data_IF_164485224429
#
_entry.id   IF_164485224429
#
_cell.length_a   1.000
_cell.length_b   1.000
_cell.length_c   1.000
_cell.angle_alpha   90.00
_cell.angle_beta   90.00
_cell.angle_gamma   90.00
#
_symmetry.space_group_name_H-M   'P 1'
#
loop_
_entity.id
_entity.type
_entity.pdbx_description
1 polymer ?
#
# COMPACT_ATOMS: atom_id res chain seq x y z
N UNK A 1 40.75 -18.68 49.90
CA UNK A 1 40.30 -18.33 48.50
C UNK A 1 39.25 -17.33 48.61
N UNK A 2 38.94 -16.38 48.06
CA UNK A 2 38.21 -15.23 48.50
C UNK A 2 36.95 -14.98 47.40
N UNK A 3 35.84 -13.69 47.40
CA UNK A 3 34.62 -13.77 47.08
C UNK A 3 34.10 -14.22 45.74
N UNK A 4 32.91 -14.55 45.04
CA UNK A 4 32.43 -13.02 44.79
C UNK A 4 30.84 -13.43 44.90
N UNK A 5 29.65 -12.11 45.38
CA UNK A 5 28.72 -12.37 45.13
C UNK A 5 28.19 -12.32 43.60
N UNK A 6 27.15 -13.43 43.16
CA UNK A 6 26.60 -12.41 41.42
C UNK A 6 26.18 -11.29 41.95
N UNK A 7 25.93 -10.27 41.69
CA UNK A 7 25.14 -9.27 41.72
C UNK A 7 24.31 -9.63 40.14
N UNK A 8 23.02 -9.74 41.13
CA UNK A 8 21.65 -9.50 39.60
C UNK A 8 21.46 -8.43 39.03
N UNK A 9 21.82 -7.79 37.91
CA UNK A 9 22.02 -6.77 37.10
C UNK A 9 20.34 -6.90 36.94
N UNK A 10 20.03 -6.04 37.39
CA UNK A 10 18.36 -6.07 36.76
C UNK A 10 18.60 -5.41 35.05
N UNK A 11 18.28 -6.96 34.78
CA UNK A 11 17.79 -6.19 33.20
C UNK A 11 16.16 -6.78 32.97
N UNK A 12 15.71 -6.04 32.75
CA UNK A 12 14.61 -5.36 32.30
C UNK A 12 14.20 -5.70 31.38
N UNK A 13 13.40 -7.16 31.34
CA UNK A 13 12.90 -7.69 30.21
C UNK A 13 12.31 -6.91 29.76
N UNK A 14 12.42 -6.47 28.31
CA UNK A 14 11.84 -5.94 27.39
C UNK A 14 10.10 -6.87 27.14
N UNK A 15 9.61 -6.38 28.06
CA UNK A 15 7.91 -7.28 27.43
C UNK A 15 7.77 -6.86 25.92
N UNK A 16 7.61 -8.22 25.57
CA UNK A 16 7.31 -8.48 24.00
C UNK A 16 5.78 -7.39 24.01
N UNK A 17 5.83 -6.24 23.14
CA UNK A 17 4.76 -5.50 23.02
C UNK A 17 3.95 -6.61 22.05
N UNK A 18 2.52 -6.84 23.02
CA UNK A 18 1.59 -7.93 22.06
C UNK A 18 1.71 -6.99 20.49
N UNK A 19 0.77 -7.52 19.82
CA UNK A 19 0.01 -7.44 18.90
C UNK A 19 -0.72 -6.31 18.69
N UNK A 20 -0.71 -5.02 17.92
CA UNK A 20 -1.64 -3.67 17.56
C UNK A 20 -2.60 -4.21 17.09
N UNK A 21 -3.13 -5.08 17.52
CA UNK A 21 -4.19 -5.68 17.05
C UNK A 21 -5.34 -5.74 18.83
N UNK A 22 -4.21 -5.93 20.37
CA UNK A 22 -4.69 -6.11 21.07
C UNK A 22 -4.98 -4.70 22.10
N UNK A 23 -6.23 -3.98 22.02
CA UNK A 23 -6.10 -3.04 23.50
C UNK A 23 -6.59 -3.40 24.37
N UNK A 24 -5.52 -3.90 25.65
CA UNK A 24 -6.29 -4.05 26.66
C UNK A 24 -6.01 -2.78 27.68
N UNK A 25 -6.99 -2.16 28.34
CA UNK A 25 -7.78 -1.33 29.11
C UNK A 25 -6.40 -0.88 29.91
N UNK A 26 -5.32 -1.56 30.50
CA UNK A 26 -4.47 -1.55 31.44
C UNK A 26 -3.42 -2.39 31.19
N UNK A 27 -2.10 -1.91 31.34
CA UNK A 27 -1.55 -2.72 31.04
C UNK A 27 -1.06 -3.49 32.49
N UNK A 28 -1.86 -3.02 33.69
CA UNK A 28 -1.15 -3.21 34.90
C UNK A 28 -2.89 -3.98 35.50
N UNK A 29 -2.12 -5.52 36.34
CA UNK A 29 -3.56 -6.03 37.06
C UNK A 29 -4.12 -5.16 37.82
N UNK A 30 -5.64 -5.19 38.21
CA UNK A 30 -6.08 -3.93 38.87
C UNK A 30 -5.81 -4.33 40.45
N UNK A 31 -5.74 -3.27 41.00
CA UNK A 31 -5.07 -3.37 42.26
C UNK A 31 -6.30 -3.14 43.25
N UNK A 32 -7.00 -4.17 43.92
CA UNK A 32 -7.95 -4.23 44.50
C UNK A 32 -7.51 -4.47 46.08
N UNK A 33 -8.11 -3.96 47.10
CA UNK A 33 -7.72 -4.71 48.43
C UNK A 33 -8.77 -5.24 49.11
N UNK A 34 -8.10 -6.87 49.58
CA UNK A 34 -8.65 -7.57 50.23
C UNK A 34 -9.30 -7.42 51.93
N UNK A 35 -10.43 -7.69 52.03
CA UNK A 35 -11.01 -7.67 53.65
C UNK A 35 -10.38 -8.70 54.40
N UNK A 36 -10.53 -9.02 56.23
CA UNK A 36 -10.90 -10.47 56.03
C UNK A 36 -11.93 -11.11 55.30
N UNK A 37 -11.85 -12.41 55.00
CA UNK A 37 -12.71 -13.24 54.33
C UNK A 37 -12.70 -13.04 52.68
N UNK A 38 -11.39 -12.58 52.36
CA UNK A 38 -11.43 -12.21 50.89
C UNK A 38 -12.22 -11.58 50.23
N UNK A 39 -13.02 -10.68 50.71
CA UNK A 39 -14.10 -9.71 50.36
C UNK A 39 -12.98 -8.35 49.55
N UNK A 40 -13.45 -8.00 48.31
CA UNK A 40 -12.78 -7.24 47.41
C UNK A 40 -13.65 -5.26 48.23
N UNK A 41 -13.26 -4.70 49.02
CA UNK A 41 -13.14 -3.78 49.81
C UNK A 41 -13.54 -2.28 48.57
N UNK A 42 -12.71 -2.58 48.03
CA UNK A 42 -13.02 -1.27 47.61
C UNK A 42 -12.34 -1.22 45.74
N UNK A 43 -13.72 -1.12 45.12
CA UNK A 43 -14.12 -0.63 43.57
C UNK A 43 -13.50 0.45 43.49
N UNK A 44 -12.25 0.80 43.48
CA UNK A 44 -11.70 2.31 42.69
C UNK A 44 -12.64 2.56 42.00
N UNK A 45 -13.13 3.64 41.42
CA UNK A 45 -14.00 4.18 40.58
C UNK A 45 -12.83 4.03 39.43
N UNK A 46 -13.19 3.72 38.47
CA UNK A 46 -12.49 3.27 36.80
C UNK A 46 -12.39 4.82 36.21
N UNK A 47 -11.10 5.47 37.07
CA UNK A 47 -10.76 6.45 36.53
C UNK A 47 -10.93 7.27 34.70
N UNK A 48 -11.60 8.01 34.41
CA UNK A 48 -12.48 8.26 33.57
C UNK A 48 -11.72 8.94 32.46
N UNK A 49 -10.49 8.17 32.53
CA UNK A 49 -9.58 8.88 31.44
C UNK A 49 -9.84 8.23 29.97
N UNK A 50 -10.80 8.75 29.44
CA UNK A 50 -10.84 8.27 27.98
C UNK A 50 -11.58 7.03 27.04
N UNK A 51 -12.47 6.91 27.86
CA UNK A 51 -13.57 6.06 27.48
C UNK A 51 -14.58 7.08 26.17
N UNK A 52 -13.82 7.09 24.89
CA UNK A 52 -14.33 7.08 23.69
C UNK A 52 -15.62 6.33 23.40
N UNK A 53 -16.69 7.59 23.44
CA UNK A 53 -17.85 6.92 23.49
C UNK A 53 -17.70 6.12 22.28
N UNK A 54 -18.87 4.59 22.40
CA UNK A 54 -19.03 3.86 21.27
C UNK A 54 -19.57 4.42 19.30
N UNK A 55 -20.21 5.70 19.70
CA UNK A 55 -19.97 6.73 18.61
C UNK A 55 -18.82 7.22 18.28
N UNK A 56 -18.13 8.05 18.83
CA UNK A 56 -16.76 8.62 18.54
C UNK A 56 -15.83 7.45 18.37
N UNK A 57 -16.02 6.45 18.52
CA UNK A 57 -14.84 5.18 18.11
C UNK A 57 -15.57 4.75 16.64
N UNK A 58 -16.46 4.76 16.06
CA UNK A 58 -17.20 4.76 15.27
C UNK A 58 -16.69 5.96 14.18
N UNK A 59 -17.07 6.81 14.60
CA UNK A 59 -16.88 7.62 14.25
C UNK A 59 -15.02 7.99 13.48
N UNK A 60 -14.08 7.95 14.68
CA UNK A 60 -12.54 7.93 14.10
C UNK A 60 -12.67 6.66 13.18
N UNK A 61 -12.83 5.69 13.07
CA UNK A 61 -13.00 4.54 12.46
C UNK A 61 -13.41 4.42 10.77
N UNK A 62 -14.59 5.36 10.83
CA UNK A 62 -14.94 5.74 9.91
C UNK A 62 -14.42 6.48 9.28
N UNK A 63 -13.98 7.89 9.85
CA UNK A 63 -12.87 9.26 9.17
C UNK A 63 -11.73 8.25 8.63
N UNK A 64 -11.11 6.74 9.24
CA UNK A 64 -10.25 6.51 9.05
C UNK A 64 -9.81 5.54 8.10
N UNK A 65 -10.82 5.22 7.57
CA UNK A 65 -11.52 4.21 6.49
C UNK A 65 -11.41 5.48 5.07
N UNK A 66 -12.57 6.47 5.82
CA UNK A 66 -12.48 7.53 4.83
C UNK A 66 -11.26 7.76 4.25
N UNK A 67 -10.00 8.10 5.15
CA UNK A 67 -9.05 8.37 4.81
C UNK A 67 -8.29 7.43 3.93
N UNK A 68 -8.21 6.13 4.07
CA UNK A 68 -7.75 5.41 3.30
C UNK A 68 -8.54 4.83 2.37
N UNK A 69 -10.16 5.00 1.86
CA UNK A 69 -10.67 5.25 0.95
C UNK A 69 -10.08 6.33 -0.10
N UNK A 70 -9.11 7.55 0.35
CA UNK A 70 -8.89 8.62 -0.34
C UNK A 70 -7.59 8.11 -0.69
N UNK A 71 -6.30 7.60 -0.28
CA UNK A 71 -5.64 6.77 -0.71
C UNK A 71 -6.06 5.70 -1.49
N UNK A 72 -5.28 5.73 -3.00
CA UNK A 72 -6.10 4.71 -3.70
C UNK A 72 -5.45 3.35 -3.66
N UNK A 73 -6.48 2.16 -4.02
CA UNK A 73 -5.88 1.06 -3.88
C UNK A 73 -4.97 0.61 -5.04
N UNK A 74 -3.79 0.01 -4.77
CA UNK A 74 -3.04 -0.48 -5.96
C UNK A 74 -3.52 -0.81 -7.55
N UNK A 75 -5.14 -1.73 -6.81
CA UNK A 75 -6.10 -1.81 -8.20
C UNK A 75 -6.41 -0.70 -8.47
N UNK A 76 -7.12 0.15 -7.89
CA UNK A 76 -7.19 1.50 -9.09
C UNK A 76 -6.11 2.09 -9.39
N UNK A 77 -4.61 2.01 -8.63
CA UNK A 77 -4.00 3.16 -9.34
C UNK A 77 -3.84 2.02 -10.54
N UNK A 78 -3.48 0.83 -10.75
CA UNK A 78 -3.31 0.03 -12.19
C UNK A 78 -4.54 0.33 -13.44
N UNK A 79 -5.48 0.62 -12.74
CA UNK A 79 -6.45 0.82 -13.54
C UNK A 79 -6.57 2.46 -14.04
N UNK A 80 -5.93 3.07 -12.97
CA UNK A 80 -5.78 4.55 -13.99
C UNK A 80 -4.75 4.53 -14.85
N UNK A 81 -3.68 3.33 -14.40
CA UNK A 81 -2.12 4.09 -15.16
C UNK A 81 -3.17 2.90 -16.62
N UNK A 82 -3.64 2.33 -16.68
CA UNK A 82 -3.99 1.12 -17.81
C UNK A 82 -4.65 2.52 -18.83
N UNK A 83 -5.65 2.97 -18.01
CA UNK A 83 -6.44 4.29 -18.83
C UNK A 83 -5.60 4.97 -19.45
N UNK A 84 -4.43 5.81 -18.54
CA UNK A 84 -3.69 7.15 -18.98
C UNK A 84 -2.87 6.30 -20.37
N UNK A 85 -2.25 5.24 -19.94
CA UNK A 85 -2.12 3.92 -21.27
C UNK A 85 -1.71 4.29 -22.46
N UNK A 86 -3.52 3.69 -22.66
CA UNK A 86 -4.45 3.63 -23.71
C UNK A 86 -5.04 5.39 -23.52
N UNK A 87 -4.75 6.18 -23.27
CA UNK A 87 -5.12 7.05 -23.79
C UNK A 87 -4.09 8.30 -24.39
N UNK A 88 -2.29 7.66 -23.86
CA UNK A 88 -1.12 8.25 -24.45
C UNK A 88 -1.38 7.39 -25.72
N UNK A 89 -1.28 6.24 -25.78
CA UNK A 89 -1.28 5.78 -27.25
C UNK A 89 -2.16 6.42 -28.68
N UNK A 90 -3.48 6.91 -27.72
CA UNK A 90 -4.30 7.56 -29.30
C UNK A 90 -4.08 8.86 -29.40
N UNK A 91 -3.10 9.88 -28.77
CA UNK A 91 -3.02 10.66 -29.22
C UNK A 91 -1.79 10.89 -30.61
N UNK A 92 -1.23 9.95 -30.86
CA UNK A 92 -1.02 10.05 -32.09
C UNK A 92 -1.75 10.02 -33.44
N UNK A 93 -3.16 9.64 -32.98
CA UNK A 93 -3.92 9.40 -33.89
C UNK A 93 -4.84 11.14 -34.40
N UNK A 94 -5.17 11.83 -33.10
CA UNK A 94 -5.40 13.15 -33.11
C UNK A 94 -4.51 13.84 -33.46
N UNK A 95 -3.09 13.72 -33.75
CA UNK A 95 -1.75 14.43 -34.31
C UNK A 95 -2.30 14.30 -35.66
N UNK A 96 -2.46 12.91 -36.64
CA UNK A 96 -2.90 12.99 -38.06
C UNK A 96 -3.94 13.61 -38.52
N UNK A 97 -5.25 13.70 -37.19
CA UNK A 97 -6.47 14.52 -37.57
C UNK A 97 -5.98 16.16 -37.96
N UNK A 98 -4.80 16.26 -37.07
CA UNK A 98 -4.38 18.03 -37.03
C UNK A 98 -3.89 18.40 -38.45
N UNK A 99 -2.50 17.13 -38.60
CA UNK A 99 -1.91 16.97 -39.83
C UNK A 99 -2.92 17.31 -41.58
N UNK A 100 -4.23 15.97 -41.34
CA UNK A 100 -5.35 16.57 -42.34
C UNK A 100 -5.95 17.88 -42.43
N UNK A 101 -5.79 18.72 -41.72
CA UNK A 101 -6.36 19.82 -41.49
C UNK A 101 -5.05 21.20 -41.90
N UNK A 102 -4.50 20.66 -41.66
CA UNK A 102 -3.15 21.64 -41.91
C UNK A 102 -3.35 21.25 -43.75
N UNK A 103 -2.78 20.60 -44.24
CA UNK A 103 -3.08 20.32 -45.71
C UNK A 103 -4.12 20.78 -46.55
N UNK A 104 -5.48 20.83 -45.79
CA UNK A 104 -6.33 21.63 -46.77
C UNK A 104 -6.30 23.09 -46.09
N UNK A 105 -5.61 23.34 -45.36
CA UNK A 105 -5.01 25.14 -45.11
C UNK A 105 -4.18 25.33 -46.27
N UNK A 106 -3.61 24.37 -46.57
CA UNK A 106 -2.59 25.07 -47.73
C UNK A 106 -3.33 25.17 -49.07
N UNK A 107 -4.09 24.57 -49.33
CA UNK A 107 -4.97 24.41 -50.48
C UNK A 107 -5.88 25.55 -50.31
N UNK A 108 -6.43 25.83 -49.23
CA UNK A 108 -7.31 27.08 -49.26
C UNK A 108 -6.36 28.38 -49.36
N UNK A 109 -5.67 28.58 -48.80
CA UNK A 109 -4.24 29.16 -48.81
C UNK A 109 -4.24 29.75 -50.51
N UNK A 110 -3.74 28.56 -50.79
CA UNK A 110 -3.31 28.76 -52.37
C UNK A 110 -4.47 29.19 -53.24
N UNK A 111 -6.00 28.89 -53.50
CA UNK A 111 -7.06 29.16 -54.02
C UNK A 111 -7.45 30.72 -53.32
N UNK A 112 -7.14 31.19 -52.46
CA UNK A 112 -7.30 32.66 -51.94
C UNK A 112 -6.55 33.68 -52.67
N UNK A 113 -4.90 33.05 -52.92
CA UNK A 113 -3.72 33.41 -53.39
C UNK A 113 -4.12 34.09 -54.93
N UNK A 114 -4.11 33.24 -55.27
CA UNK A 114 -4.74 32.92 -56.44
C UNK A 114 -5.98 33.54 -57.28
N UNK A 115 -6.98 34.01 -56.71
CA UNK A 115 -8.23 34.40 -56.65
C UNK A 115 -7.88 36.01 -56.20
N UNK A 116 -7.04 36.31 -54.97
CA UNK A 116 -6.35 37.87 -55.36
C UNK A 116 -5.84 38.05 -56.49
N UNK A 117 -4.93 37.30 -56.85
CA UNK A 117 -3.61 37.87 -57.95
C UNK A 117 -4.89 38.11 -59.35
N UNK A 118 -5.88 37.18 -59.19
CA UNK A 118 -7.04 37.61 -60.37
C UNK A 118 -7.41 38.97 -60.22
N UNK A 119 -7.52 39.00 -59.07
CA UNK A 119 -8.43 39.91 -58.98
C UNK A 119 -7.95 41.43 -59.06
N UNK A 120 -6.01 41.43 -58.53
CA UNK A 120 -5.32 42.76 -58.73
C UNK A 120 -5.24 43.16 -59.82
N UNK A 121 -5.45 42.39 -61.21
CA UNK A 121 -4.94 41.99 -62.12
C UNK A 121 -6.21 42.93 -63.03
N UNK A 122 -7.09 43.05 -62.25
CA UNK A 122 -8.58 43.79 -62.90
C UNK A 122 -8.78 45.01 -62.34
N UNK A 123 -8.40 45.36 -61.11
CA UNK A 123 -8.22 46.68 -59.85
C UNK A 123 -7.16 47.66 -60.54
N UNK A 124 -6.95 49.03 -60.60
CA UNK A 124 -6.58 50.11 -61.07
C UNK A 124 -6.38 50.76 -59.65
N UNK A 125 -5.49 51.87 -59.43
CA UNK A 125 -5.22 52.43 -58.45
C UNK A 125 -5.27 52.41 -57.01
N UNK A 126 -5.78 52.62 -56.19
CA UNK A 126 -5.55 52.49 -54.64
C UNK A 126 -6.24 50.93 -54.45
N UNK A 127 -7.37 50.17 -55.18
CA UNK A 127 -7.40 48.90 -54.73
C UNK A 127 -7.22 48.14 -55.27
N UNK A 128 -5.98 48.27 -56.27
CA UNK A 128 -4.54 47.64 -56.34
C UNK A 128 -3.72 47.37 -55.69
N UNK A 129 -3.28 48.22 -54.78
CA UNK A 129 -2.26 48.08 -53.41
C UNK A 129 -2.76 47.25 -52.16
N UNK A 130 -4.22 47.82 -52.03
CA UNK A 130 -5.22 47.02 -50.63
C UNK A 130 -5.10 45.53 -51.22
N UNK A 131 -5.22 45.13 -52.10
CA UNK A 131 -5.22 43.57 -52.08
C UNK A 131 -4.28 43.16 -52.38
N UNK A 132 -2.96 43.75 -53.02
CA UNK A 132 -1.52 43.71 -52.97
C UNK A 132 -1.18 43.53 -52.01
N UNK A 133 -1.29 43.91 -51.08
CA UNK A 133 -1.55 43.99 -48.73
C UNK A 133 -1.99 42.47 -48.84
N UNK A 134 -3.38 42.70 -49.32
CA UNK A 134 -4.11 41.07 -48.76
C UNK A 134 -3.20 40.23 -49.22
N UNK A 135 -2.67 39.74 -50.68
CA UNK A 135 -2.01 38.85 -50.99
C UNK A 135 -0.44 38.85 -50.13
N UNK A 136 0.10 39.49 -49.53
CA UNK A 136 1.31 39.46 -48.84
C UNK A 136 0.82 39.65 -47.34
N UNK A 137 0.04 38.94 -46.83
CA UNK A 137 -0.91 38.68 -45.50
C UNK A 137 -1.33 37.07 -46.05
N UNK A 138 -1.80 36.64 -46.79
CA UNK A 138 -1.78 35.32 -47.01
C UNK A 138 -0.84 34.34 -47.69
N UNK A 139 -0.02 34.95 -47.66
CA UNK A 139 1.91 34.55 -47.92
C UNK A 139 2.12 34.66 -47.16
N UNK A 140 2.15 35.27 -45.73
CA UNK A 140 2.31 35.95 -44.73
C UNK A 140 1.64 33.92 -43.59
N UNK A 141 0.70 34.25 -43.81
CA UNK A 141 -0.32 32.77 -43.15
C UNK A 141 0.52 31.82 -43.82
N UNK A 142 0.55 31.83 -45.20
CA UNK A 142 1.09 30.20 -45.73
C UNK A 142 2.41 29.80 -44.87
N UNK A 143 3.35 30.68 -44.67
CA UNK A 143 4.42 30.73 -44.44
C UNK A 143 4.62 30.25 -42.72
N UNK A 144 3.22 30.93 -42.03
CA UNK A 144 3.41 30.50 -40.74
C UNK A 144 2.67 29.15 -40.69
N UNK A 145 2.09 28.95 -41.41
CA UNK A 145 0.91 27.16 -41.32
C UNK A 145 2.22 26.49 -41.62
N UNK A 146 3.16 26.15 -42.71
CA UNK A 146 4.07 25.75 -42.82
C UNK A 146 5.77 25.66 -41.65
N UNK A 147 5.64 26.94 -41.07
CA UNK A 147 6.25 26.62 -39.65
C UNK A 147 6.09 25.70 -38.63
N UNK A 148 4.38 25.64 -38.54
CA UNK A 148 3.77 25.23 -37.08
C UNK A 148 3.79 23.51 -37.66
N UNK A 149 3.51 23.28 -39.44
CA UNK A 149 3.68 22.27 -39.61
C UNK A 149 4.68 21.29 -39.12
N UNK A 150 5.85 22.09 -39.38
CA UNK A 150 7.51 21.52 -38.92
C UNK A 150 7.52 21.14 -37.44
N UNK A 151 7.21 22.60 -36.52
CA UNK A 151 6.66 21.93 -35.29
C UNK A 151 6.13 20.86 -35.01
N UNK A 152 4.76 20.42 -35.44
CA UNK A 152 4.37 19.94 -35.50
C UNK A 152 4.38 18.21 -35.80
N UNK A 153 5.36 18.19 -36.74
CA UNK A 153 6.05 16.98 -37.12
C UNK A 153 7.26 16.55 -35.88
N UNK A 154 8.11 17.36 -35.48
CA UNK A 154 8.97 17.38 -34.45
C UNK A 154 8.38 16.81 -33.21
N UNK A 155 7.53 17.43 -32.99
CA UNK A 155 6.15 17.21 -31.35
C UNK A 155 5.85 15.63 -31.55
N UNK A 156 5.32 15.22 -33.02
CA UNK A 156 4.87 14.09 -33.34
C UNK A 156 5.81 12.80 -33.22
N UNK A 157 7.28 12.90 -33.74
CA UNK A 157 8.39 12.58 -33.26
C UNK A 157 8.72 12.04 -32.37
N UNK A 158 8.67 12.90 -31.01
CA UNK A 158 9.37 12.86 -29.58
C UNK A 158 7.77 12.43 -28.75
N UNK A 159 6.83 12.87 -29.47
CA UNK A 159 5.47 11.88 -28.67
C UNK A 159 5.95 9.97 -29.10
N UNK A 160 6.29 10.10 -30.36
CA UNK A 160 6.44 8.58 -30.21
C UNK A 160 7.20 8.19 -29.94
N UNK A 161 8.85 8.57 -29.53
CA UNK A 161 9.62 8.27 -28.56
C UNK A 161 9.29 7.77 -27.15
N UNK A 162 8.45 8.69 -27.11
CA UNK A 162 8.07 9.11 -25.36
C UNK A 162 6.66 7.74 -25.34
N UNK A 163 5.90 7.53 -26.06
CA UNK A 163 5.06 6.68 -26.16
C UNK A 163 5.85 5.28 -26.22
N UNK A 164 6.88 5.22 -26.92
CA UNK A 164 7.55 3.58 -26.45
C UNK A 164 8.14 3.57 -25.37
N UNK A 165 8.81 4.70 -25.09
CA UNK A 165 9.59 4.38 -23.24
C UNK A 165 8.14 4.04 -22.65
N UNK A 166 6.99 4.74 -22.46
CA UNK A 166 6.16 4.46 -21.39
C UNK A 166 5.44 2.59 -21.39
N UNK A 167 5.51 2.36 -22.45
CA UNK A 167 5.11 1.25 -22.97
C UNK A 167 6.21 0.16 -22.47
N UNK A 168 7.58 0.91 -22.91
CA UNK A 168 8.40 -0.43 -22.66
C UNK A 168 8.92 -0.52 -20.77
N UNK A 169 8.60 1.01 -20.17
CA UNK A 169 8.53 0.76 -18.81
C UNK A 169 7.44 0.01 -18.04
N UNK A 170 6.02 0.61 -18.66
CA UNK A 170 4.88 -0.45 -18.55
C UNK A 170 5.03 -1.79 -18.19
N UNK A 171 5.66 -2.55 -19.07
CA UNK A 171 6.00 -3.96 -19.69
C UNK A 171 6.89 -4.23 -18.13
N UNK A 172 7.77 -3.62 -18.50
CA UNK A 172 8.97 -3.67 -17.48
C UNK A 172 8.94 -3.80 -15.60
N UNK A 173 7.86 -2.70 -15.09
CA UNK A 173 7.58 -2.88 -14.42
C UNK A 173 6.10 -4.01 -13.91
N UNK A 174 5.34 -4.79 -14.92
CA UNK A 174 4.90 -5.63 -15.08
C UNK A 174 5.51 -6.90 -14.71
N UNK A 175 6.72 -7.16 -15.23
CA UNK A 175 7.46 -8.07 -15.19
C UNK A 175 8.12 -7.81 -13.56
N UNK A 176 8.50 -7.08 -13.45
CA UNK A 176 9.15 -7.32 -11.92
C UNK A 176 8.50 -7.24 -10.81
N UNK A 177 6.70 -6.76 -11.23
CA UNK A 177 5.98 -7.52 -10.35
C UNK A 177 5.93 -9.00 -10.45
N UNK A 178 5.29 -9.35 -11.48
CA UNK A 178 4.94 -11.00 -11.45
C UNK A 178 6.29 -11.66 -10.90
N UNK A 179 7.28 -11.45 -11.05
CA UNK A 179 8.70 -11.82 -10.38
C UNK A 179 8.97 -12.02 -8.85
N UNK A 180 8.46 -10.88 -8.47
CA UNK A 180 8.18 -10.70 -7.01
C UNK A 180 7.26 -11.35 -6.62
N UNK A 181 6.37 -11.20 -6.76
CA UNK A 181 5.36 -12.34 -6.48
C UNK A 181 4.96 -13.76 -6.76
N UNK A 182 6.03 -14.05 -7.55
CA UNK A 182 6.31 -15.41 -7.59
C UNK A 182 7.10 -16.24 -6.42
N UNK A 183 7.89 -15.19 -6.37
CA UNK A 183 9.31 -15.10 -4.97
C UNK A 183 8.33 -15.15 -3.73
N UNK A 184 7.71 -14.48 -3.36
CA UNK A 184 7.08 -14.41 -2.42
C UNK A 184 5.89 -15.75 -2.06
N UNK A 185 5.30 -15.73 -3.09
CA UNK A 185 4.44 -17.13 -3.38
C UNK A 185 5.47 -18.58 -3.21
N UNK A 186 6.31 -18.56 -3.58
CA UNK A 186 7.25 -19.86 -3.56
C UNK A 186 8.09 -19.78 -2.03
N UNK A 187 8.52 -18.34 -1.44
CA UNK A 187 8.76 -18.53 0.45
C UNK A 187 7.31 -18.60 1.20
N UNK A 188 6.09 -18.21 0.80
CA UNK A 188 4.97 -18.61 1.78
C UNK A 188 4.70 -20.14 1.23
N UNK A 189 4.90 -20.38 0.09
CA UNK A 189 4.54 -21.88 0.24
C UNK A 189 5.69 -22.97 1.27
N UNK A 190 6.83 -22.78 0.97
CA UNK A 190 7.91 -23.34 1.83
C UNK A 190 7.96 -23.07 3.30
N UNK A 191 7.19 -21.47 3.71
CA UNK A 191 7.57 -21.91 5.04
C UNK A 191 6.09 -22.83 5.64
N UNK A 192 4.81 -22.71 4.82
CA UNK A 192 3.47 -23.34 4.95
C UNK A 192 4.47 -24.98 5.01
N UNK A 193 4.71 -25.32 3.94
CA UNK A 193 5.50 -26.81 4.23
C UNK A 193 6.02 -26.54 5.19
N UNK A 194 7.32 -26.12 5.93
CA UNK A 194 7.81 -26.15 7.21
C UNK A 194 6.43 -26.36 8.49
N UNK A 195 5.92 -25.32 8.59
CA UNK A 195 4.75 -25.44 9.50
C UNK A 195 4.30 -26.71 9.51
N UNK A 196 3.53 -27.28 8.15
CA UNK A 196 2.84 -29.13 8.22
C UNK A 196 3.77 -29.69 8.92
N UNK A 197 5.05 -29.64 8.70
CA UNK A 197 6.25 -30.95 9.35
C UNK A 197 5.90 -30.65 10.48
N UNK A 198 6.45 -29.29 11.08
CA UNK A 198 5.95 -28.73 12.54
C UNK A 198 4.93 -29.52 12.72
N UNK A 199 3.82 -29.39 12.35
CA UNK A 199 2.47 -29.79 13.04
C UNK A 199 2.13 -31.27 13.34
N UNK A 200 2.91 -31.80 12.00
CA UNK A 200 2.60 -33.36 12.23
C UNK A 200 3.43 -34.24 13.29
N UNK A 201 4.97 -33.10 13.43
CA UNK A 201 5.94 -33.54 14.24
C UNK A 201 5.19 -33.63 15.85
N UNK A 202 4.54 -32.42 16.09
CA UNK A 202 3.71 -32.11 17.39
C UNK A 202 2.94 -33.27 17.42
N UNK A 203 2.15 -33.36 16.68
CA UNK A 203 0.85 -34.43 16.40
C UNK A 203 1.41 -35.35 17.03
N UNK A 204 2.49 -36.06 16.09
CA UNK A 204 3.22 -37.56 16.63
C UNK A 204 3.88 -37.32 17.88
N UNK A 205 4.10 -36.54 18.76
CA UNK A 205 4.97 -36.58 19.77
C UNK A 205 3.82 -36.97 20.85
N UNK A 206 3.25 -35.80 20.81
CA UNK A 206 1.69 -36.12 21.94
C UNK A 206 1.58 -37.21 21.39
N UNK A 207 1.08 -38.15 20.39
CA UNK A 207 0.86 -39.12 19.71
C UNK A 207 1.72 -40.45 20.65
N UNK A 208 2.69 -40.72 21.01
CA UNK A 208 3.85 -41.12 21.27
C UNK A 208 3.95 -40.69 22.85
N UNK A 209 3.24 -39.65 23.28
CA UNK A 209 3.49 -39.36 25.18
C UNK A 209 2.37 -40.02 25.56
N UNK A 210 0.87 -40.11 24.78
CA UNK A 210 -0.08 -40.60 25.28
C UNK A 210 0.40 -42.26 25.34
N UNK A 211 0.80 -42.48 23.90
CA UNK A 211 0.72 -44.23 23.99
C UNK A 211 1.97 -44.99 25.05
N UNK A 212 2.63 -44.12 25.19
CA UNK A 212 4.03 -44.71 26.21
C UNK A 212 3.45 -44.51 27.60
N UNK A 213 2.41 -44.06 28.14
CA UNK A 213 2.22 -44.14 29.56
C UNK A 213 2.25 -42.84 30.25
N UNK A 214 3.92 -42.15 29.96
CA UNK A 214 4.37 -40.64 30.22
C UNK A 214 3.76 -40.43 30.88
N UNK A 215 2.15 -39.93 30.47
CA UNK A 215 0.90 -39.21 31.30
C UNK A 215 0.56 -39.53 32.24
N UNK A 216 0.25 -41.20 32.34
CA UNK A 216 0.02 -41.98 33.81
C UNK A 216 1.02 -41.88 34.51
N UNK A 217 2.07 -41.77 34.32
CA UNK A 217 3.38 -41.98 35.19
C UNK A 217 3.49 -40.33 35.75
N UNK A 218 3.65 -40.05 34.81
CA UNK A 218 3.29 -38.13 35.39
C UNK A 218 1.79 -37.83 36.92
N UNK A 219 0.85 -38.48 36.18
CA UNK A 219 -0.42 -38.21 37.19
C UNK A 219 -0.17 -39.23 38.56
N UNK A 220 0.66 -40.43 38.23
CA UNK A 220 0.98 -41.31 39.53
C UNK A 220 2.01 -40.12 40.53
N UNK A 221 3.03 -39.58 39.70
CA UNK A 221 3.95 -38.87 40.73
C UNK A 221 3.32 -37.60 41.42
N UNK A 222 2.51 -37.14 40.63
CA UNK A 222 1.40 -35.72 41.15
C UNK A 222 0.99 -36.47 42.64
N UNK A 223 0.64 -37.22 42.46
CA UNK A 223 -0.42 -38.33 43.43
C UNK A 223 0.53 -38.31 44.64
N UNK A 224 1.99 -39.30 44.50
CA UNK A 224 2.93 -39.57 45.31
C UNK A 224 3.02 -38.47 45.85
N UNK A 225 3.72 -37.15 44.73
CA UNK A 225 3.92 -35.55 45.68
C UNK A 225 3.12 -35.22 46.59
N UNK A 226 1.85 -35.52 46.27
CA UNK A 226 0.21 -34.60 47.15
C UNK A 226 0.24 -35.01 48.50
N UNK A 227 0.77 -36.63 48.24
CA UNK A 227 0.52 -37.63 49.46
C UNK A 227 1.47 -37.55 50.58
N UNK A 228 2.96 -36.78 49.30
CA UNK A 228 4.28 -37.16 50.39
C UNK A 228 4.11 -35.31 51.12
N UNK A 229 3.42 -34.41 50.44
CA UNK A 229 2.95 -33.38 51.03
C UNK A 229 2.01 -33.32 52.59
N UNK A 230 1.02 -34.41 52.30
CA UNK A 230 0.20 -34.57 53.68
C UNK A 230 1.00 -35.14 54.43
N UNK A 231 1.55 -35.92 54.20
CA UNK A 231 2.31 -36.66 55.54
C UNK A 231 3.29 -36.02 56.04
N UNK A 232 3.80 -34.98 55.24
CA UNK A 232 5.24 -33.87 56.14
C UNK A 232 4.36 -32.87 56.30
N UNK A 233 3.03 -32.44 56.03
CA UNK A 233 2.74 -31.66 57.20
C UNK A 233 1.66 -32.39 58.28
N UNK A 234 1.37 -33.26 58.34
CA UNK A 234 0.74 -34.38 59.44
C UNK A 234 1.69 -34.37 60.80
N UNK A 235 3.33 -34.70 59.75
CA UNK A 235 4.22 -35.21 61.27
C UNK A 235 5.14 -33.89 60.89
N UNK A 236 4.54 -32.51 60.89
CA UNK A 236 5.53 -31.31 61.15
C UNK A 236 5.60 -31.05 62.89
N UNK A 237 6.70 -31.28 63.10
CA UNK A 237 7.13 -30.78 64.75
C UNK A 237 6.04 -29.55 64.78
N UNK A 238 5.06 -29.95 65.56
CA UNK A 238 4.66 -28.46 66.29
C UNK A 238 5.68 -28.09 67.44
N UNK A 239 6.62 -26.97 66.83
CA UNK A 239 6.91 -26.24 68.00
C UNK A 239 5.99 -25.54 69.33
N UNK A 240 5.82 -26.71 70.46
CA UNK A 240 5.69 -26.72 71.51
C UNK A 240 6.48 -26.02 71.86
N UNK A 241 6.08 -24.85 72.96
CA UNK A 241 6.75 -23.94 73.31
C UNK A 241 8.06 -24.97 74.79
#
# INVERSE_FOLDING_TARGET
MTWVTPEFEEDMQHIQSVSVDANFLSTQFPKYKLGPDNQILEDIKEDSRGRLTLKEVVLQEKNQLTEQHKCLSVRDLVRKFDKNLAAATKLPDEAKLREVASLEGHVILKKLRDALECLKGRLASRNKEEVGKAISMVEALAVKLTQREGELIQEKFVMKKLTNFLKQASEDAKKLVNQEKSFACTEINSAREAMQKIAQALEEQERLSQASGKQQEMEKLVEEVQLARRIRVMHQPSKVC
#
